data_IF_803257197573
#
_entry.id   IF_803257197573
#
_cell.length_a   1.000
_cell.length_b   1.000
_cell.length_c   1.000
_cell.angle_alpha   90.00
_cell.angle_beta   90.00
_cell.angle_gamma   90.00
#
_symmetry.space_group_name_H-M   'P 1'
#
loop_
_entity.id
_entity.type
_entity.pdbx_description
1 polymer ?
#
# COMPACT_ATOMS: atom_id res chain seq x y z
N UNK A 1 -10.17 -12.91 6.40
CA UNK A 1 -9.80 -11.36 6.45
C UNK A 1 -11.54 -10.83 6.33
N UNK A 2 -12.27 -9.93 6.83
CA UNK A 2 -13.37 -9.80 7.20
C UNK A 2 -13.50 -8.89 5.82
N UNK A 3 -14.08 -9.84 4.70
CA UNK A 3 -14.24 -9.11 3.25
C UNK A 3 -15.94 -7.98 3.11
N UNK A 4 -16.97 -8.26 3.99
CA UNK A 4 -18.12 -7.62 4.31
C UNK A 4 -17.91 -6.12 4.22
N UNK A 5 -16.99 -5.75 5.41
CA UNK A 5 -17.09 -4.36 5.85
C UNK A 5 -16.06 -3.71 4.48
N UNK A 6 -14.97 -3.98 4.20
CA UNK A 6 -14.35 -3.80 3.46
C UNK A 6 -15.24 -3.61 1.76
N UNK A 7 -15.72 -4.09 1.48
CA UNK A 7 -16.70 -4.34 0.11
C UNK A 7 -17.55 -3.19 0.36
N UNK A 8 -18.11 -3.34 1.45
CA UNK A 8 -19.12 -2.49 1.51
C UNK A 8 -18.60 -0.76 2.00
N UNK A 9 -17.16 -0.62 2.61
CA UNK A 9 -16.84 0.55 2.52
C UNK A 9 -16.42 1.20 0.84
N UNK A 10 -15.51 0.24 0.39
CA UNK A 10 -15.69 0.16 -0.97
C UNK A 10 -16.79 0.74 -1.83
N UNK A 11 -17.65 0.03 -1.96
CA UNK A 11 -18.99 0.19 -2.47
C UNK A 11 -19.56 1.66 -2.20
N UNK A 12 -19.21 2.45 -0.90
CA UNK A 12 -19.71 3.56 -0.59
C UNK A 12 -18.51 4.78 -1.01
N UNK A 13 -17.37 4.65 -1.99
CA UNK A 13 -16.61 5.38 -2.19
C UNK A 13 -15.57 5.61 -1.29
N UNK A 14 -15.43 4.70 -0.08
CA UNK A 14 -14.29 4.89 0.84
C UNK A 14 -13.28 3.95 0.67
N UNK A 15 -11.89 4.92 0.60
CA UNK A 15 -11.07 3.86 0.63
C UNK A 15 -10.12 3.38 2.08
N UNK A 16 -9.88 1.90 1.74
CA UNK A 16 -9.54 1.54 3.20
C UNK A 16 -8.22 1.05 2.93
N UNK A 17 -7.16 1.67 4.08
CA UNK A 17 -5.99 1.23 4.33
C UNK A 17 -5.98 0.19 4.96
N UNK A 18 -4.69 -0.75 4.33
CA UNK A 18 -4.32 -2.11 5.48
C UNK A 18 -2.33 -1.68 5.64
N UNK A 19 -2.82 -2.18 6.58
CA UNK A 19 -1.23 -2.38 7.59
C UNK A 19 -0.70 -4.34 7.10
N UNK A 20 -0.12 -4.70 6.20
CA UNK A 20 -0.44 -5.91 6.24
C UNK A 20 1.53 -6.01 5.32
N UNK A 21 1.82 -7.74 6.13
CA UNK A 21 2.84 -8.23 5.30
C UNK A 21 2.85 -8.84 4.04
N UNK A 22 4.05 -8.96 2.87
CA UNK A 22 3.80 -9.27 2.14
C UNK A 22 3.18 -10.59 1.59
N UNK A 23 2.88 -11.53 2.57
CA UNK A 23 2.11 -12.50 2.39
C UNK A 23 0.60 -12.16 2.12
N UNK A 24 0.41 -11.25 3.16
CA UNK A 24 -1.13 -10.78 3.03
C UNK A 24 -1.49 -9.68 1.84
N UNK A 25 -0.40 -9.24 1.77
CA UNK A 25 -0.61 -8.42 0.32
C UNK A 25 -0.90 -9.54 -1.03
N UNK A 26 -0.22 -10.56 -1.18
CA UNK A 26 -0.45 -11.72 -2.21
C UNK A 26 -1.73 -12.24 -1.71
N UNK A 27 -2.08 -12.27 -0.82
CA UNK A 27 -3.56 -12.85 -0.77
C UNK A 27 -4.45 -11.97 -1.19
N UNK A 28 -4.53 -10.46 -0.97
CA UNK A 28 -5.67 -9.74 -1.44
C UNK A 28 -5.25 -9.69 -2.40
N UNK A 29 -3.82 -9.64 -3.29
CA UNK A 29 -3.73 -9.69 -4.53
C UNK A 29 -4.64 -10.79 -5.77
N UNK A 30 -4.37 -11.78 -4.97
CA UNK A 30 -5.56 -13.20 -5.62
C UNK A 30 -6.85 -12.83 -5.39
N UNK A 31 -7.41 -12.09 -4.32
CA UNK A 31 -8.50 -11.86 -4.01
C UNK A 31 -9.56 -10.72 -5.19
N UNK A 32 -8.40 -9.81 -5.07
CA UNK A 32 -9.12 -8.70 -5.72
C UNK A 32 -8.21 -7.77 -6.11
N UNK A 33 -7.14 -8.09 -7.43
CA UNK A 33 -6.01 -7.20 -8.13
C UNK A 33 -6.29 -6.14 -8.52
N UNK A 34 -7.76 -5.61 -9.38
CA UNK A 34 -8.36 -4.86 -10.00
C UNK A 34 -8.60 -3.40 -8.76
N UNK A 35 -9.16 -4.03 -7.97
CA UNK A 35 -9.72 -2.75 -6.81
C UNK A 35 -8.16 -2.74 -5.55
N UNK A 36 -7.16 -3.33 -5.80
CA UNK A 36 -6.04 -3.26 -4.45
C UNK A 36 -4.88 -2.13 -5.51
N UNK A 37 -5.10 -1.66 -4.62
CA UNK A 37 -3.44 -0.60 -5.05
C UNK A 37 -2.47 -0.96 -3.63
N UNK A 38 -0.56 -0.85 -4.26
CA UNK A 38 0.06 -1.89 -3.36
C UNK A 38 1.13 -0.73 -3.12
N UNK A 39 1.44 -0.62 -1.96
CA UNK A 39 2.77 0.49 -2.18
C UNK A 39 3.78 0.18 -0.71
N UNK A 40 5.08 -0.49 -1.44
CA UNK A 40 6.00 -0.87 -0.81
C UNK A 40 6.71 0.17 -0.04
N UNK A 41 7.02 0.17 1.41
CA UNK A 41 7.93 1.65 1.92
C UNK A 41 8.91 0.67 2.18
N UNK A 42 10.49 1.15 1.56
CA UNK A 42 12.04 1.27 1.52
C UNK A 42 12.33 1.89 3.16
N UNK A 43 13.23 1.66 3.72
CA UNK A 43 14.35 2.37 4.42
C UNK A 43 15.26 3.08 3.61
N UNK A 44 15.60 3.78 4.06
CA UNK A 44 17.12 4.67 3.09
C UNK A 44 17.82 3.95 2.98
N UNK A 45 18.18 2.95 4.12
CA UNK A 45 19.34 2.03 4.44
C UNK A 45 19.42 0.67 5.55
N UNK A 46 20.24 0.20 4.86
CA UNK A 46 19.53 -1.26 6.05
C UNK A 46 20.36 -1.09 7.35
N UNK A 47 21.44 -0.02 7.17
CA UNK A 47 21.62 0.84 8.55
C UNK A 47 20.95 1.52 9.49
N UNK A 48 19.56 2.52 8.70
CA UNK A 48 18.57 2.95 8.78
C UNK A 48 17.46 1.87 9.67
N UNK A 49 17.54 1.28 8.90
CA UNK A 49 16.36 -0.45 9.34
C UNK A 49 16.93 -1.02 10.54
N UNK A 50 18.27 -1.08 10.74
CA UNK A 50 18.77 -1.99 11.66
C UNK A 50 18.90 -0.74 12.94
N UNK A 51 18.55 0.24 12.96
CA UNK A 51 18.73 1.39 13.88
C UNK A 51 16.93 1.55 14.32
N UNK A 52 16.31 1.56 13.42
CA UNK A 52 15.01 1.52 13.42
C UNK A 52 14.38 0.09 14.63
N UNK A 53 14.96 -0.78 13.77
CA UNK A 53 14.33 -2.27 15.07
C UNK A 53 15.58 -2.11 16.21
N UNK A 54 16.45 -1.93 16.19
CA UNK A 54 17.13 -1.09 17.44
C UNK A 54 16.18 0.12 19.00
N UNK A 55 15.96 0.45 17.94
CA UNK A 55 15.23 1.70 18.57
C UNK A 55 13.26 1.12 19.08
N UNK A 56 12.97 0.16 18.82
CA UNK A 56 11.80 -0.22 18.96
C UNK A 56 12.27 -1.43 19.85
N UNK A 57 12.92 -1.79 20.12
CA UNK A 57 13.11 -3.02 21.18
C UNK A 57 14.20 -3.04 21.91
N UNK A 58 14.37 -3.21 23.00
CA UNK A 58 15.59 -3.54 24.56
C UNK A 58 15.79 -5.63 23.97
N UNK A 59 15.53 -5.12 22.13
CA UNK A 59 15.99 -6.77 22.03
C UNK A 59 17.16 -7.05 21.81
N UNK A 60 17.71 -8.41 22.05
CA UNK A 60 19.18 -8.54 22.04
C UNK A 60 19.72 -8.78 20.59
N UNK A 61 21.07 -8.47 20.56
CA UNK A 61 21.84 -8.33 19.26
C UNK A 61 21.19 -9.97 17.99
N UNK A 62 20.74 -10.97 18.89
CA UNK A 62 20.41 -12.31 17.98
C UNK A 62 19.13 -11.84 17.66
N UNK A 63 18.18 -11.02 18.56
CA UNK A 63 16.77 -10.80 18.19
C UNK A 63 16.87 -9.77 16.09
N UNK A 64 17.46 -8.99 16.71
CA UNK A 64 18.02 -7.74 15.86
C UNK A 64 18.19 -8.67 14.55
N UNK A 65 19.15 -9.36 14.51
CA UNK A 65 20.23 -10.24 13.39
C UNK A 65 19.10 -10.97 12.64
N UNK A 66 18.48 -11.67 13.46
CA UNK A 66 16.95 -12.87 12.67
C UNK A 66 15.88 -11.52 12.43
N UNK A 67 15.53 -10.44 12.83
CA UNK A 67 14.57 -9.48 12.18
C UNK A 67 15.46 -9.05 10.68
N UNK A 68 16.42 -8.99 11.09
CA UNK A 68 17.23 -8.02 9.86
C UNK A 68 16.98 -9.16 8.54
N UNK A 69 17.59 -10.44 8.82
CA UNK A 69 17.59 -11.26 7.93
C UNK A 69 15.84 -11.01 7.08
N UNK A 70 14.84 -11.70 7.88
CA UNK A 70 13.57 -11.54 7.60
C UNK A 70 13.30 -10.33 6.80
N UNK A 71 13.74 -9.11 7.48
CA UNK A 71 13.38 -8.32 6.74
C UNK A 71 13.86 -7.93 5.16
N UNK A 72 15.41 -9.01 5.03
CA UNK A 72 15.79 -8.82 3.57
C UNK A 72 15.11 -9.85 2.96
N UNK A 73 14.25 -10.74 3.37
CA UNK A 73 13.86 -11.86 2.69
C UNK A 73 12.69 -10.81 2.42
N UNK A 74 11.76 -10.21 3.02
CA UNK A 74 10.51 -9.22 2.88
C UNK A 74 11.10 -8.43 1.95
N UNK A 75 11.70 -7.48 1.58
CA UNK A 75 12.63 -6.80 0.84
C UNK A 75 12.56 -7.78 -0.80
N UNK A 76 13.33 -8.44 -1.05
CA UNK A 76 12.82 -9.00 -2.03
C UNK A 76 12.13 -9.18 -2.48
N UNK A 77 10.66 -9.02 -2.30
CA UNK A 77 9.21 -9.26 -2.74
C UNK A 77 9.22 -7.62 -3.61
N UNK A 78 9.76 -6.63 -3.40
CA UNK A 78 9.42 -5.38 -3.61
C UNK A 78 8.84 -5.15 -4.89
N UNK A 79 9.27 -6.10 -6.45
CA UNK A 79 8.70 -6.31 -7.55
C UNK A 79 7.46 -6.46 -7.68
N UNK A 80 6.60 -6.75 -6.51
CA UNK A 80 5.18 -7.46 -6.40
C UNK A 80 4.32 -6.30 -6.29
N UNK A 81 4.76 -4.86 -6.09
CA UNK A 81 3.95 -3.98 -5.07
C UNK A 81 3.86 -2.76 -6.69
N UNK A 82 2.50 -2.10 -6.97
CA UNK A 82 2.49 -1.44 -7.70
C UNK A 82 3.18 0.38 -7.74
N UNK A 83 3.62 0.07 -6.42
CA UNK A 83 4.35 1.69 -6.06
C UNK A 83 5.62 0.81 -4.64
N UNK A 84 7.22 1.55 -5.11
CA UNK A 84 8.23 1.77 -4.21
C UNK A 84 8.17 2.63 -4.14
N UNK A 85 8.32 3.60 -2.38
CA UNK A 85 8.76 4.50 -1.72
C UNK A 85 9.88 3.96 -0.60
N UNK A 86 11.11 5.17 -0.43
CA UNK A 86 11.71 5.26 -0.58
C UNK A 86 11.50 6.30 1.17
N UNK A 87 11.57 5.48 2.45
CA UNK A 87 10.88 7.11 3.55
C UNK A 87 12.45 7.67 4.27
N UNK A 88 13.22 8.27 3.52
CA UNK A 88 14.27 9.02 3.95
C UNK A 88 13.77 10.11 4.56
N UNK A 89 12.42 10.90 4.21
CA UNK A 89 12.14 11.78 5.02
C UNK A 89 10.75 11.41 5.10
N UNK A 90 10.04 11.85 6.42
CA UNK A 90 8.32 11.32 6.72
C UNK A 90 7.32 12.15 5.78
N UNK A 91 7.74 14.00 6.13
CA UNK A 91 6.90 14.77 5.49
C UNK A 91 6.61 14.33 3.66
N UNK A 92 7.77 14.07 3.04
CA UNK A 92 8.17 13.77 1.60
C UNK A 92 7.43 12.24 1.33
N UNK A 93 7.64 11.11 2.26
CA UNK A 93 6.80 9.90 1.82
C UNK A 93 5.31 10.05 2.22
N UNK A 94 4.66 10.59 3.21
CA UNK A 94 3.44 11.49 3.42
C UNK A 94 2.60 11.68 2.18
N UNK A 95 3.56 12.93 1.29
CA UNK A 95 2.98 13.51 0.20
C UNK A 95 3.07 12.37 -0.48
N UNK A 96 4.37 11.79 -1.30
CA UNK A 96 4.09 10.88 -2.04
C UNK A 96 3.10 9.91 -1.94
N UNK A 97 2.54 8.96 -0.80
CA UNK A 97 1.52 8.40 -0.55
C UNK A 97 0.07 9.26 -0.84
N UNK A 98 -0.23 10.42 -0.51
CA UNK A 98 -1.24 10.94 -0.87
C UNK A 98 -1.49 11.33 -2.45
N UNK A 99 0.21 11.54 -3.25
CA UNK A 99 -0.44 11.36 -4.74
C UNK A 99 -0.63 10.19 -5.28
N UNK A 100 0.06 9.39 -4.58
CA UNK A 100 -0.79 7.78 -5.26
C UNK A 100 -2.22 7.92 -5.04
N UNK A 101 -2.20 8.15 -3.65
CA UNK A 101 -3.98 7.78 -3.26
C UNK A 101 -5.12 8.86 -4.41
N UNK A 102 -4.52 9.78 -4.62
CA UNK A 102 -5.06 11.05 -5.40
C UNK A 102 -5.18 10.68 -6.73
N UNK A 103 -3.92 9.46 -7.26
CA UNK A 103 -3.87 9.78 -8.73
C UNK A 103 -4.33 8.31 -9.37
N UNK A 104 -4.89 7.26 -8.13
CA UNK A 104 -5.65 5.75 -8.16
C UNK A 104 -6.97 6.16 -8.17
N UNK A 105 -7.31 7.29 -7.17
CA UNK A 105 -8.90 7.87 -7.52
C UNK A 105 -8.69 8.21 -9.34
N UNK A 106 -8.43 9.15 -9.64
CA UNK A 106 -8.41 9.45 -10.85
C UNK A 106 -8.58 8.78 -12.25
N UNK A 107 -8.43 7.19 -11.55
CA UNK A 107 -8.19 6.77 -12.81
C UNK A 107 -9.79 6.06 -13.34
N UNK A 108 -9.92 6.06 -14.35
CA UNK A 108 -11.34 5.81 -15.08
C UNK A 108 -11.96 4.49 -15.01
N UNK A 109 -11.52 3.64 -14.44
CA UNK A 109 -11.85 2.29 -14.18
C UNK A 109 -12.40 2.51 -12.35
N UNK A 110 -11.99 3.21 -11.83
CA UNK A 110 -12.22 3.77 -10.15
C UNK A 110 -13.28 4.89 -9.88
N UNK A 111 -13.33 5.32 -11.28
CA UNK A 111 -14.78 6.69 -11.05
C UNK A 111 -16.12 5.97 -11.12
N UNK A 112 -16.95 6.07 -10.26
CA UNK A 112 -18.11 5.54 -9.57
C UNK A 112 -18.81 6.54 -10.30
N UNK A 113 -19.51 5.75 -11.33
CA UNK A 113 -20.66 6.66 -12.48
C UNK A 113 -20.04 7.44 -12.90
N UNK A 114 -19.07 7.30 -13.50
CA UNK A 114 -18.32 8.15 -14.95
C UNK A 114 -19.26 7.73 -16.31
N UNK A 115 -19.52 6.06 -16.30
CA UNK A 115 -20.14 6.00 -17.85
C UNK A 115 -21.46 6.25 -17.75
N UNK A 116 -22.28 6.18 -16.61
CA UNK A 116 -23.27 7.22 -16.95
C UNK A 116 -23.42 8.53 -17.37
N UNK A 117 -22.80 9.27 -16.23
CA UNK A 117 -22.21 11.07 -16.94
C UNK A 117 -22.53 11.11 -17.90
N UNK A 118 -20.99 10.49 -18.69
CA UNK A 118 -20.95 10.09 -19.67
C UNK A 118 -21.58 10.12 -21.07
N UNK A 119 -22.77 9.33 -20.67
CA UNK A 119 -24.01 8.76 -21.26
C UNK A 119 -25.15 10.14 -21.22
N UNK A 120 -25.09 10.42 -20.08
CA UNK A 120 -25.78 11.72 -20.08
C UNK A 120 -25.31 13.10 -20.85
N UNK A 121 -23.89 12.87 -20.69
CA UNK A 121 -23.73 13.99 -21.66
C UNK A 121 -23.63 14.07 -23.01
N UNK A 122 -23.40 12.91 -23.64
CA UNK A 122 -23.47 12.39 -24.71
C UNK A 122 -24.81 12.78 -25.37
N UNK A 123 -26.11 12.35 -24.96
CA UNK A 123 -27.65 12.73 -24.94
C UNK A 123 -27.91 14.33 -25.06
N UNK A 124 -26.83 15.43 -24.72
CA UNK A 124 -27.22 16.34 -24.74
C UNK A 124 -27.68 16.91 -23.49
N UNK A 125 -27.50 16.62 -22.80
CA UNK A 125 -28.17 17.36 -21.12
C UNK A 125 -26.39 17.62 -20.47
#
# INVERSE_FOLDING_TARGET
TPAAPVMAALGAGRDVLFDIDWQGTQQLADASREDLVSVFILPPSTRDLEKRLLSRAQDSADVVASRMAKASDEISHYREYDYILVNADLDQAVKEVRAILQAERLRRDRQIGLTDFVKRLRAGY
#
